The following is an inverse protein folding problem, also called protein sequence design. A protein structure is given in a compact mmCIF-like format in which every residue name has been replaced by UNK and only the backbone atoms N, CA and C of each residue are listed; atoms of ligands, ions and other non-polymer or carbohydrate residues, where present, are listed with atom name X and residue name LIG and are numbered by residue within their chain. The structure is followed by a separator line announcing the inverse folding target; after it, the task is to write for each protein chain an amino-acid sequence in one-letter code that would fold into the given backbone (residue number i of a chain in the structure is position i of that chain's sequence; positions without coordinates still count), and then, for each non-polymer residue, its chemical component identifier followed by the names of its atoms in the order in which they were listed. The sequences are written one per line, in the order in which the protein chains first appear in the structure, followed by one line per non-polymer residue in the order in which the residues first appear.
data_IF_011973495136
#
_entry.id   IF_011973495136
#
_cell.length_a   1.000
_cell.length_b   1.000
_cell.length_c   1.000
_cell.angle_alpha   90.00
_cell.angle_beta   90.00
_cell.angle_gamma   90.00
#
_symmetry.space_group_name_H-M   'P 1'
#
loop_
_entity.id
_entity.type
_entity.pdbx_description
1 polymer ?
#
# COMPACT_ATOMS: atom_id res chain seq x y z
N UNK A 1 -8.68 3.87 5.31
CA UNK A 1 -7.16 3.08 5.61
C UNK A 1 -6.62 4.24 4.33
N UNK A 2 -5.35 4.45 4.49
CA UNK A 2 -4.34 5.01 3.56
C UNK A 2 -2.88 3.96 3.12
N UNK A 3 -2.31 3.41 1.83
CA UNK A 3 -1.52 3.04 1.58
C UNK A 3 -0.57 3.75 0.76
N UNK A 4 0.51 4.27 1.45
CA UNK A 4 1.43 5.45 1.01
C UNK A 4 2.53 4.57 0.33
N UNK A 5 2.77 4.55 -0.87
CA UNK A 5 3.87 3.82 -1.73
C UNK A 5 5.22 5.24 -1.80
N UNK A 6 6.57 4.45 -0.77
CA UNK A 6 7.97 5.76 -0.88
C UNK A 6 9.02 4.47 -1.96
N UNK A 7 8.73 5.03 -3.12
CA UNK A 7 9.87 3.92 -3.71
C UNK A 7 11.20 4.55 -3.64
N UNK A 8 12.34 3.29 -3.73
CA UNK A 8 13.35 3.42 -3.48
C UNK A 8 14.00 4.10 -4.40
N UNK A 9 13.92 4.53 -5.29
CA UNK A 9 14.31 5.15 -6.92
C UNK A 9 13.54 5.80 -7.65
N UNK A 10 14.08 6.87 -8.16
CA UNK A 10 13.18 7.22 -9.66
C UNK A 10 12.66 6.91 -10.41
N UNK A 11 12.88 5.19 -10.71
CA UNK A 11 12.27 4.57 -11.66
C UNK A 11 11.07 4.76 -11.92
N UNK A 12 10.88 4.98 -13.41
CA UNK A 12 9.31 5.11 -13.16
C UNK A 12 8.10 4.16 -12.97
N UNK A 13 7.21 3.44 -12.36
CA UNK A 13 6.28 2.90 -11.82
C UNK A 13 5.07 2.68 -12.13
N UNK A 14 4.56 1.88 -12.82
CA UNK A 14 2.66 2.52 -12.63
C UNK A 14 2.10 2.25 -11.54
N UNK A 15 1.18 2.93 -11.55
CA UNK A 15 0.58 2.98 -10.34
C UNK A 15 -0.15 1.48 -9.66
N UNK A 16 -0.88 1.02 -11.12
CA UNK A 16 -1.53 -0.39 -10.78
C UNK A 16 -0.39 -1.70 -10.40
N UNK A 17 0.55 -1.35 -10.84
CA UNK A 17 1.58 -2.12 -11.00
C UNK A 17 2.37 -1.79 -9.52
N UNK A 18 2.24 -0.89 -8.29
CA UNK A 18 2.64 -0.91 -7.42
C UNK A 18 1.37 -1.38 -6.21
N UNK A 19 0.59 -1.52 -6.92
CA UNK A 19 -0.89 -1.46 -6.28
C UNK A 19 -0.93 -3.34 -5.43
N UNK A 20 -0.90 -3.19 -7.40
CA UNK A 20 -1.08 -5.26 -8.08
C UNK A 20 -0.10 -5.62 -7.03
N UNK A 21 1.22 -5.12 -7.01
CA UNK A 21 2.47 -6.06 -6.16
C UNK A 21 2.10 -5.73 -5.02
N UNK A 22 1.70 -5.20 -4.25
CA UNK A 22 1.55 -5.00 -3.02
C UNK A 22 0.14 -5.81 -2.21
N UNK A 23 -0.99 -6.44 -3.38
CA UNK A 23 -2.14 -7.19 -2.74
C UNK A 23 -1.97 -8.08 -2.23
N UNK A 24 -0.79 -9.17 -1.79
CA UNK A 24 -0.44 -9.93 -0.64
C UNK A 24 -0.09 -9.30 0.49
N UNK A 25 0.43 -8.11 0.88
CA UNK A 25 0.53 -7.18 1.94
C UNK A 25 -0.94 -6.64 2.55
N UNK A 26 -1.74 -6.12 1.63
CA UNK A 26 -3.30 -5.77 2.13
C UNK A 26 -4.07 -7.20 2.32
N UNK A 27 -3.67 -7.97 1.52
CA UNK A 27 -4.53 -9.44 2.14
C UNK A 27 -4.45 -10.00 3.76
N UNK A 28 -2.29 -9.45 3.56
CA UNK A 28 -2.21 -9.96 4.96
C UNK A 28 -2.78 -9.36 5.93
N UNK A 29 -2.65 -8.40 5.92
CA UNK A 29 -3.28 -6.84 6.82
C UNK A 29 -4.94 -6.97 7.35
N UNK A 30 -5.47 -7.71 5.97
CA UNK A 30 -7.58 -8.11 6.53
C UNK A 30 -6.96 -9.13 7.41
N UNK A 31 -6.48 -10.12 7.17
CA UNK A 31 -6.41 -11.21 7.76
C UNK A 31 -6.33 -11.38 9.48
N UNK A 32 -5.07 -10.35 9.58
CA UNK A 32 -4.00 -10.12 10.87
C UNK A 32 -5.32 -9.73 11.73
N UNK A 33 -5.85 -8.19 11.21
CA UNK A 33 -7.32 -7.21 11.68
C UNK A 33 -8.85 -8.22 12.23
N UNK A 34 -8.43 -9.55 11.31
CA UNK A 34 -9.36 -10.19 11.52
C UNK A 34 -11.06 -9.66 10.66
N UNK A 35 -10.90 -8.77 9.58
CA UNK A 35 -12.19 -8.07 8.74
C UNK A 35 -11.98 -8.13 8.00
N UNK A 36 -13.28 -8.32 7.00
CA UNK A 36 -13.84 -8.59 5.75
C UNK A 36 -12.76 -7.71 4.86
N UNK A 37 -12.02 -7.92 3.74
CA UNK A 37 -11.05 -6.60 3.15
C UNK A 37 -12.19 -6.21 1.79
N UNK A 38 -13.24 -6.47 1.60
CA UNK A 38 -14.25 -6.41 0.84
C UNK A 38 -14.98 -5.07 1.30
N UNK A 39 -14.49 -5.10 2.66
CA UNK A 39 -15.06 -3.21 3.68
C UNK A 39 -13.82 -2.59 3.22
N UNK A 40 -13.13 -2.95 2.80
CA UNK A 40 -11.74 -1.86 2.75
C UNK A 40 -11.78 -0.56 1.68
N UNK A 41 -12.12 0.12 1.91
CA UNK A 41 -12.14 1.43 0.41
C UNK A 41 -10.59 2.57 0.53
N UNK A 42 -9.26 1.59 0.04
CA UNK A 42 -7.91 2.19 0.57
C UNK A 42 -8.40 3.47 -0.41
N UNK A 43 -7.51 4.26 0.14
CA UNK A 43 -6.61 5.77 -0.52
C UNK A 43 -5.11 5.19 -0.73
N UNK A 44 -4.97 5.26 -2.46
CA UNK A 44 -3.43 4.88 -2.49
C UNK A 44 -2.76 6.64 -2.85
N UNK A 45 -1.61 6.62 -2.19
CA UNK A 45 -0.65 7.91 -2.05
C UNK A 45 0.44 7.34 -2.77
N UNK A 46 1.15 8.11 -4.01
CA UNK A 46 2.31 8.44 -3.75
C UNK A 46 3.56 8.90 -4.20
N UNK A 47 4.40 8.51 -3.03
CA UNK A 47 5.38 10.21 -2.35
C UNK A 47 6.86 10.21 -3.36
N UNK A 48 7.66 10.56 -2.85
CA UNK A 48 8.90 11.09 -3.34
C UNK A 48 9.94 10.04 -2.84
N UNK A 49 10.46 8.97 -4.10
CA UNK A 49 11.82 8.20 -3.92
C UNK A 49 12.47 8.40 -2.47
N UNK A 50 12.37 7.27 -1.32
CA UNK A 50 13.56 7.50 -0.36
C UNK A 50 14.07 6.16 -0.21
N UNK A 51 15.22 6.03 -0.15
CA UNK A 51 16.09 4.73 0.63
C UNK A 51 16.02 4.58 1.76
N UNK A 52 15.85 3.46 2.51
CA UNK A 52 15.04 2.67 1.48
C UNK A 52 13.77 2.64 1.33
N UNK A 53 12.85 2.41 0.20
CA UNK A 53 11.78 1.90 -0.18
C UNK A 53 10.68 1.36 0.61
N UNK A 54 9.73 1.93 0.76
CA UNK A 54 8.42 1.31 1.81
C UNK A 54 7.07 1.57 1.60
N UNK A 55 6.18 0.77 1.88
CA UNK A 55 5.41 1.29 1.90
C UNK A 55 4.61 1.46 3.42
N UNK A 56 3.67 2.36 3.36
CA UNK A 56 3.01 3.05 4.76
C UNK A 56 1.36 2.75 4.58
N UNK A 57 1.28 1.86 6.02
CA UNK A 57 -0.13 2.26 5.60
C UNK A 57 -0.96 2.11 6.96
N UNK A 58 -1.56 3.41 7.02
CA UNK A 58 -2.72 3.87 7.70
C UNK A 58 -4.03 3.16 8.36
N UNK A 59 -4.12 2.69 9.52
CA UNK A 59 -5.09 2.36 9.64
C UNK A 59 -6.33 3.16 10.73
N UNK A 60 -7.80 3.79 10.19
CA UNK A 60 -8.23 4.13 11.32
C UNK A 60 -9.11 3.39 11.67
N UNK A 61 -9.39 3.24 12.67
CA UNK A 61 -10.71 2.11 13.35
C UNK A 61 -11.58 3.10 14.07
#
# INVERSE_FOLDING_TARGET
MTIRFVPPDHRRRDDDGMIGAFKHGRDGIADALGVDDHSFRPTYEFAEPEKPGRVVVEIIA
#
